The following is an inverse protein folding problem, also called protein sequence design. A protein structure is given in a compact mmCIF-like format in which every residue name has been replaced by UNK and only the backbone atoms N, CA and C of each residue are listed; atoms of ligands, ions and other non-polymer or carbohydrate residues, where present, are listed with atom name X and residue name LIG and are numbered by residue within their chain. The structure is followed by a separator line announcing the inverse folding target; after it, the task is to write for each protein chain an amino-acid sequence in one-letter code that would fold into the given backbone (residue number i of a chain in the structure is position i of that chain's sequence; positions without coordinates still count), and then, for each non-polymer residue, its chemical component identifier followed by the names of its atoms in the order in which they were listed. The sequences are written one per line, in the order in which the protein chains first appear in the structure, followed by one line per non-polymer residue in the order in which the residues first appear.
data_IF_261964473575
#
_entry.id   IF_261964473575
#
_cell.length_a   1.000
_cell.length_b   1.000
_cell.length_c   1.000
_cell.angle_alpha   90.00
_cell.angle_beta   90.00
_cell.angle_gamma   90.00
#
_symmetry.space_group_name_H-M   'P 1'
#
loop_
_entity.id
_entity.type
_entity.pdbx_description
1 polymer ?
#
# COMPACT_ATOMS: atom_id res chain seq x y z
N UNK A 1 -8.44 -23.17 1.37
CA UNK A 1 -8.31 -22.10 2.19
C UNK A 1 -8.28 -23.31 3.27
N UNK A 2 -7.59 -23.12 4.18
CA UNK A 2 -7.44 -23.96 4.89
C UNK A 2 -8.43 -23.38 6.45
N UNK A 3 -8.16 -21.69 6.26
CA UNK A 3 -9.20 -21.37 6.98
C UNK A 3 -10.51 -20.65 7.14
N UNK A 4 -10.68 -20.84 5.82
CA UNK A 4 -12.20 -21.29 5.35
C UNK A 4 -12.31 -19.62 4.80
N UNK A 5 -11.36 -18.28 4.99
CA UNK A 5 -11.31 -17.14 4.64
C UNK A 5 -10.28 -16.94 3.55
N UNK A 6 -10.62 -15.95 2.57
CA UNK A 6 -9.29 -15.73 1.64
C UNK A 6 -9.87 -14.25 1.70
N UNK A 7 -8.82 -12.82 1.54
CA UNK A 7 -8.96 -11.71 1.58
C UNK A 7 -8.14 -11.24 0.15
N UNK A 8 -8.94 -10.51 -0.92
CA UNK A 8 -8.37 -9.91 -1.86
C UNK A 8 -8.60 -8.34 -1.69
N UNK A 9 -7.63 -7.79 -2.55
CA UNK A 9 -7.40 -5.92 -2.31
C UNK A 9 -7.25 -5.90 -3.67
N UNK A 10 -8.43 -4.98 -3.97
CA UNK A 10 -8.58 -4.44 -5.75
C UNK A 10 -10.11 -4.20 -6.07
N UNK A 11 -10.64 -4.01 -7.27
CA UNK A 11 -9.47 -3.73 -8.27
C UNK A 11 -8.58 -2.52 -8.04
N UNK A 12 -7.55 -2.58 -8.38
CA UNK A 12 -6.44 -1.19 -8.16
C UNK A 12 -5.80 -1.01 -9.82
N UNK A 13 -5.72 0.03 -10.13
CA UNK A 13 -5.22 0.21 -11.57
C UNK A 13 -3.63 -0.14 -11.49
N UNK A 14 -2.72 -0.63 -12.30
CA UNK A 14 -1.86 -1.18 -12.49
C UNK A 14 -1.36 -1.02 -13.79
N UNK A 15 -0.06 -0.11 -13.93
CA UNK A 15 0.72 0.03 -15.10
C UNK A 15 1.24 -0.42 -15.65
N UNK A 16 1.19 -1.33 -16.57
CA UNK A 16 2.23 -2.34 -17.03
C UNK A 16 3.10 -1.69 -18.41
N UNK A 17 4.51 -1.65 -18.70
CA UNK A 17 4.91 -1.05 -19.99
C UNK A 17 4.81 -2.40 -21.05
N UNK A 18 4.12 -2.31 -21.83
CA UNK A 18 4.34 -3.07 -22.97
C UNK A 18 5.07 -2.67 -23.88
N UNK A 19 6.10 -3.70 -24.35
CA UNK A 19 6.96 -3.89 -25.59
C UNK A 19 6.49 -3.83 -26.84
N UNK A 20 6.46 -2.45 -27.40
CA UNK A 20 6.29 -2.96 -28.96
C UNK A 20 7.05 -2.44 -30.16
N UNK A 21 6.90 -3.22 -31.13
CA UNK A 21 7.40 -2.69 -31.98
C UNK A 21 6.27 -2.10 -33.46
N UNK A 22 6.70 -1.19 -33.84
CA UNK A 22 5.91 -0.38 -34.86
C UNK A 22 6.31 -0.36 -36.16
N UNK A 23 5.82 -0.39 -37.73
CA UNK A 23 6.95 -0.21 -38.88
C UNK A 23 6.50 1.50 -38.63
N UNK A 24 7.47 2.34 -39.19
CA UNK A 24 7.73 3.69 -39.31
C UNK A 24 7.28 3.69 -40.77
N UNK A 25 5.85 4.32 -41.00
CA UNK A 25 5.45 4.38 -42.28
C UNK A 25 6.42 5.09 -42.97
N UNK A 26 7.10 6.10 -42.83
CA UNK A 26 8.56 6.88 -43.87
C UNK A 26 9.64 6.35 -44.37
N UNK A 27 10.09 5.42 -43.05
CA UNK A 27 11.26 5.00 -43.48
C UNK A 27 10.96 3.08 -43.61
N UNK A 28 10.02 2.66 -43.13
CA UNK A 28 9.96 1.44 -43.87
C UNK A 28 10.13 0.15 -42.71
N UNK A 29 11.17 1.08 -41.29
CA UNK A 29 11.64 -0.04 -40.21
C UNK A 29 11.34 0.06 -38.99
N UNK A 30 11.46 -0.91 -38.55
CA UNK A 30 10.88 -1.56 -37.36
C UNK A 30 11.97 -0.74 -35.78
N UNK A 31 10.66 -0.08 -35.14
CA UNK A 31 10.98 1.33 -34.30
C UNK A 31 10.58 0.74 -33.07
N UNK A 32 11.20 0.80 -32.11
CA UNK A 32 10.92 0.33 -30.65
C UNK A 32 9.98 1.71 -30.11
N UNK A 33 8.58 1.30 -30.14
CA UNK A 33 7.89 2.30 -29.03
C UNK A 33 6.69 1.67 -27.83
N UNK A 34 7.78 1.97 -27.40
CA UNK A 34 6.59 1.00 -25.67
C UNK A 34 5.72 2.18 -25.36
N UNK A 35 4.71 1.60 -24.88
CA UNK A 35 3.98 2.21 -24.34
C UNK A 35 3.28 1.40 -22.85
N UNK A 36 2.84 2.65 -22.42
CA UNK A 36 2.06 1.85 -20.83
C UNK A 36 0.90 2.21 -20.94
N UNK A 37 0.40 0.31 -20.73
CA UNK A 37 -0.77 0.12 -20.47
C UNK A 37 -1.76 -0.19 -19.01
N UNK A 38 -2.89 0.59 -18.72
CA UNK A 38 -3.44 0.45 -17.30
C UNK A 38 -4.10 -0.66 -17.34
N UNK A 39 -4.06 -1.58 -16.69
CA UNK A 39 -4.76 -2.98 -16.26
C UNK A 39 -5.29 -2.91 -14.78
N UNK A 40 -6.29 -3.61 -14.80
CA UNK A 40 -7.16 -3.88 -13.26
C UNK A 40 -6.30 -4.51 -12.33
N UNK A 41 -5.77 -4.60 -11.49
CA UNK A 41 -5.14 -5.79 -10.57
C UNK A 41 -5.83 -6.03 -9.22
N UNK A 42 -6.13 -7.23 -9.12
CA UNK A 42 -6.42 -8.10 -8.09
C UNK A 42 -5.31 -8.48 -6.80
N UNK A 43 -4.75 -7.94 -5.89
CA UNK A 43 -3.93 -8.97 -5.15
C UNK A 43 -4.59 -9.93 -3.73
N UNK A 44 -3.37 -10.76 -3.76
CA UNK A 44 -4.55 -11.34 -2.56
C UNK A 44 -3.17 -10.73 -1.44
N UNK A 45 -4.07 -10.86 0.17
CA UNK A 45 -3.92 -10.07 1.14
C UNK A 45 -3.94 -11.53 1.95
N UNK A 46 -2.32 -11.50 2.58
CA UNK A 46 -2.66 -12.44 3.51
C UNK A 46 -3.35 -12.28 5.13
N UNK A 47 -4.23 -13.71 5.43
CA UNK A 47 -4.41 -12.96 6.90
C UNK A 47 -4.25 -12.56 8.21
N UNK A 48 -2.88 -12.94 8.09
CA UNK A 48 -2.03 -12.37 9.07
C UNK A 48 -2.03 -11.02 9.16
N UNK A 49 -1.96 -10.09 8.19
CA UNK A 49 -1.37 -9.14 7.50
C UNK A 49 -2.50 -8.22 6.83
N UNK A 50 -3.56 -8.97 7.38
CA UNK A 50 -5.33 -7.79 7.39
C UNK A 50 -5.36 -7.69 8.48
N UNK A 51 -5.80 -6.36 8.79
CA UNK A 51 -6.28 -6.03 10.52
C UNK A 51 -7.17 -5.06 10.09
N UNK A 52 -8.52 -5.37 10.03
CA UNK A 52 -9.54 -4.30 9.74
C UNK A 52 -10.66 -4.29 11.57
N UNK A 53 -11.33 -3.48 11.10
CA UNK A 53 -11.83 -2.62 12.64
C UNK A 53 -12.60 -3.53 13.27
N UNK A 54 -12.27 -3.98 14.59
CA UNK A 54 -12.98 -5.21 15.60
C UNK A 54 -14.05 -5.20 15.76
N UNK A 55 -14.70 -3.78 15.62
CA UNK A 55 -16.11 -3.47 15.92
C UNK A 55 -17.28 -3.94 14.11
N UNK A 56 -16.47 -4.57 13.45
CA UNK A 56 -17.41 -4.29 12.20
C UNK A 56 -17.86 -5.93 12.38
N UNK A 57 -18.95 -6.13 11.63
CA UNK A 57 -19.19 -7.24 11.30
C UNK A 57 -18.74 -7.50 9.69
N UNK A 58 -18.77 -6.52 8.82
CA UNK A 58 -18.44 -7.04 7.76
C UNK A 58 -17.65 -6.09 7.06
N UNK A 59 -17.10 -5.79 5.67
CA UNK A 59 -15.49 -5.20 5.29
C UNK A 59 -16.63 -3.82 5.22
N UNK A 60 -17.60 -3.67 4.82
CA UNK A 60 -19.02 -2.46 4.33
C UNK A 60 -18.80 -1.37 5.65
N UNK A 61 -19.06 -2.73 6.61
CA UNK A 61 -19.23 -1.56 7.99
C UNK A 61 -17.92 -1.41 8.22
N UNK A 62 -16.71 -1.36 8.42
CA UNK A 62 -15.59 -0.98 8.75
C UNK A 62 -15.66 0.22 8.84
N UNK A 63 -14.77 1.18 9.40
CA UNK A 63 -14.38 2.44 9.59
C UNK A 63 -13.15 2.76 9.14
N UNK A 64 -12.51 1.41 9.64
CA UNK A 64 -11.02 1.15 8.69
C UNK A 64 -10.40 -0.23 8.52
N UNK A 65 -9.09 0.00 7.59
CA UNK A 65 -8.75 -1.46 7.44
C UNK A 65 -6.81 -1.18 7.66
N UNK A 66 -6.08 -2.00 7.99
CA UNK A 66 -4.94 -1.67 8.24
C UNK A 66 -4.35 -2.93 7.19
N UNK A 67 -3.73 -2.68 6.73
CA UNK A 67 -2.90 -3.62 6.48
C UNK A 67 -1.62 -3.53 6.34
N UNK A 68 -0.99 -4.97 6.75
CA UNK A 68 0.98 -4.81 6.68
C UNK A 68 1.80 -5.45 5.75
N UNK A 69 2.41 -4.44 5.76
CA UNK A 69 3.41 -4.76 4.47
C UNK A 69 4.90 -4.97 5.17
N UNK A 70 5.56 -6.57 4.70
CA UNK A 70 6.50 -6.49 5.28
C UNK A 70 7.54 -6.18 3.91
N UNK A 71 8.43 -5.35 3.98
CA UNK A 71 9.37 -4.52 2.73
C UNK A 71 10.96 -5.04 3.34
N UNK A 72 11.39 -5.47 2.15
CA UNK A 72 12.98 -4.94 2.48
C UNK A 72 13.49 -3.77 2.13
N UNK A 73 15.01 -3.56 2.35
CA UNK A 73 15.04 -2.15 1.69
C UNK A 73 15.29 -1.71 0.41
N UNK A 74 15.30 -2.48 -0.14
CA UNK A 74 15.25 -2.03 -1.94
C UNK A 74 13.78 -1.61 -2.08
N UNK A 75 12.55 -2.72 -1.44
CA UNK A 75 11.45 -2.63 -1.92
C UNK A 75 10.70 -0.62 -1.15
N UNK A 76 11.63 -0.52 -0.09
CA UNK A 76 10.51 0.68 0.63
C UNK A 76 11.50 1.68 0.29
N UNK A 77 12.80 1.50 -0.52
CA UNK A 77 13.56 2.81 -1.19
C UNK A 77 12.77 2.99 -2.72
N UNK A 78 12.26 1.53 -3.02
CA UNK A 78 11.30 2.09 -4.45
C UNK A 78 10.01 2.94 -4.51
N UNK A 79 9.15 3.07 -3.34
CA UNK A 79 8.35 3.79 -3.00
C UNK A 79 9.01 5.30 -3.26
N UNK A 80 9.85 5.80 -3.57
CA UNK A 80 10.42 6.88 -3.24
C UNK A 80 10.22 7.74 -5.00
N UNK A 81 10.17 6.21 -5.78
CA UNK A 81 9.67 6.80 -7.40
C UNK A 81 8.24 7.10 -7.68
N UNK A 82 7.44 6.53 -6.79
CA UNK A 82 6.09 6.37 -6.63
C UNK A 82 5.36 7.92 -6.52
N UNK A 83 4.48 8.43 -7.17
CA UNK A 83 3.72 9.48 -6.38
C UNK A 83 3.23 9.55 -5.62
N UNK A 84 3.35 10.91 -4.66
CA UNK A 84 2.59 10.94 -3.45
C UNK A 84 3.36 9.95 -2.21
N UNK A 85 4.41 9.89 -2.38
CA UNK A 85 5.48 9.39 -0.71
C UNK A 85 6.33 10.32 -1.25
N UNK A 86 6.61 10.55 0.39
CA UNK A 86 7.83 11.14 1.08
C UNK A 86 8.91 10.79 0.93
N UNK A 87 10.16 11.47 0.09
CA UNK A 87 11.25 10.78 -0.23
C UNK A 87 12.12 11.20 1.04
N UNK A 88 11.44 12.44 1.77
CA UNK A 88 12.29 12.48 3.19
C UNK A 88 12.18 11.64 3.91
N UNK A 89 10.64 11.26 4.32
CA UNK A 89 10.36 10.37 5.72
C UNK A 89 10.89 8.73 5.40
N UNK A 90 10.79 8.74 4.07
CA UNK A 90 11.75 7.01 3.46
C UNK A 90 13.01 7.24 3.95
N UNK A 91 13.79 7.73 3.64
CA UNK A 91 15.13 8.16 3.66
C UNK A 91 15.32 7.81 5.24
N UNK A 92 14.74 8.66 5.81
CA UNK A 92 14.73 8.70 7.64
C UNK A 92 14.29 7.24 8.05
N UNK A 93 13.27 6.81 7.29
CA UNK A 93 13.00 5.41 8.20
C UNK A 93 13.74 4.22 7.58
N UNK A 94 14.71 4.41 6.65
CA UNK A 94 15.94 3.78 5.84
C UNK A 94 17.26 4.07 6.53
N UNK A 95 17.18 4.95 7.76
CA UNK A 95 18.58 4.99 8.40
C UNK A 95 18.00 5.27 9.64
N UNK A 96 16.93 5.07 10.60
CA UNK A 96 16.81 4.12 11.53
C UNK A 96 16.63 2.55 11.36
N UNK A 97 16.65 1.99 10.19
CA UNK A 97 17.08 0.81 10.27
C UNK A 97 15.63 -0.17 10.49
N UNK A 98 15.91 -1.73 10.18
CA UNK A 98 14.68 -2.17 10.35
C UNK A 98 13.66 -2.17 11.63
N UNK A 99 12.34 -2.31 11.72
CA UNK A 99 11.83 -2.03 12.46
C UNK A 99 10.90 -3.50 12.60
N UNK A 100 10.83 -4.35 11.55
CA UNK A 100 10.00 -5.37 12.07
C UNK A 100 10.30 -6.13 13.12
N UNK A 101 9.42 -6.43 14.01
CA UNK A 101 9.53 -7.32 14.89
C UNK A 101 8.32 -8.67 14.73
N UNK A 102 8.60 -10.10 15.04
CA UNK A 102 8.39 -11.17 14.73
C UNK A 102 7.55 -11.33 15.61
N UNK A 103 5.70 -11.74 14.75
CA UNK A 103 4.76 -12.03 15.58
C UNK A 103 4.59 -13.34 16.60
N UNK A 104 4.46 -13.66 17.96
CA UNK A 104 4.71 -14.69 18.71
C UNK A 104 3.73 -16.38 17.50
N UNK A 105 2.56 -15.30 16.78
CA UNK A 105 1.61 -16.43 15.95
C UNK A 105 2.80 -16.67 14.62
N UNK A 106 3.49 -16.24 13.96
CA UNK A 106 4.07 -16.50 13.53
C UNK A 106 5.08 -17.21 13.70
N UNK A 107 5.58 -17.12 14.67
CA UNK A 107 6.44 -18.52 14.91
C UNK A 107 5.66 -19.92 15.52
N UNK A 108 4.50 -19.93 15.83
CA UNK A 108 4.09 -21.07 16.18
C UNK A 108 3.19 -21.43 15.09
N UNK A 109 3.58 -21.00 13.80
CA UNK A 109 3.06 -21.36 12.43
C UNK A 109 4.25 -22.13 11.59
N UNK A 110 4.86 -21.24 11.66
CA UNK A 110 6.58 -22.56 11.26
C UNK A 110 6.52 -23.32 12.22
N UNK A 111 6.07 -24.65 11.43
CA UNK A 111 6.28 -25.80 12.15
C UNK A 111 8.03 -26.37 12.15
N UNK A 112 8.83 -25.26 10.98
CA UNK A 112 9.86 -25.44 10.50
C UNK A 112 11.38 -24.54 11.32
N UNK A 113 11.79 -25.30 11.85
CA UNK A 113 13.21 -25.08 12.51
C UNK A 113 14.16 -24.12 11.66
N UNK A 114 13.54 -23.36 10.39
CA UNK A 114 14.02 -22.47 9.46
C UNK A 114 14.30 -21.19 10.41
N UNK A 115 15.99 -20.68 10.30
CA UNK A 115 16.42 -19.80 11.53
C UNK A 115 15.53 -18.65 11.32
N UNK A 116 16.02 -17.65 12.11
CA UNK A 116 15.19 -16.53 12.11
C UNK A 116 15.89 -15.42 11.03
N UNK A 117 17.34 -15.78 10.73
CA UNK A 117 17.87 -15.24 9.61
C UNK A 117 17.43 -14.05 8.72
N UNK A 118 16.29 -14.65 7.94
CA UNK A 118 15.54 -13.92 6.92
C UNK A 118 14.40 -12.73 7.38
N UNK A 119 13.95 -12.65 8.46
CA UNK A 119 13.51 -11.37 9.17
C UNK A 119 13.95 -9.73 9.93
N UNK A 120 15.29 -10.46 10.27
CA UNK A 120 15.91 -9.49 11.18
C UNK A 120 16.19 -8.13 10.12
N UNK A 121 16.14 -8.13 8.95
CA UNK A 121 16.27 -6.99 7.60
C UNK A 121 15.30 -6.41 7.38
N UNK A 122 13.60 -6.18 7.81
CA UNK A 122 12.23 -6.46 7.41
C UNK A 122 12.01 -5.07 7.73
N UNK A 123 11.74 -4.27 7.03
CA UNK A 123 10.75 -2.92 7.49
C UNK A 123 9.28 -3.12 7.63
N UNK A 124 8.41 -2.80 8.58
CA UNK A 124 7.17 -3.09 9.39
C UNK A 124 6.44 -2.11 8.20
N UNK A 125 5.73 -1.92 7.44
CA UNK A 125 5.05 -0.51 6.83
C UNK A 125 3.38 -1.01 6.69
N UNK A 126 2.84 -0.32 7.46
CA UNK A 126 1.50 -0.39 7.72
C UNK A 126 0.91 0.92 6.70
N UNK A 127 -0.22 0.11 6.19
CA UNK A 127 -1.09 1.09 5.05
C UNK A 127 -2.96 0.74 5.66
N UNK A 128 -3.17 2.25 6.05
CA UNK A 128 -4.21 2.66 6.27
C UNK A 128 -5.53 2.83 5.07
N UNK A 129 -6.35 2.11 5.33
CA UNK A 129 -7.67 2.80 4.66
C UNK A 129 -8.94 3.32 5.38
N UNK A 130 -9.17 4.37 5.20
CA UNK A 130 -10.72 4.22 6.57
C UNK A 130 -10.24 6.39 6.48
N UNK A 131 -11.38 6.35 7.79
CA UNK A 131 -11.66 8.07 7.30
C UNK A 131 -10.45 8.66 8.50
N UNK A 132 -10.44 9.61 8.38
CA UNK A 132 -9.42 10.64 9.61
C UNK A 132 -9.97 12.19 9.19
N UNK A 133 -9.88 12.67 10.74
CA UNK A 133 -10.43 14.14 10.62
C UNK A 133 -9.25 14.86 9.82
N UNK A 134 -10.20 15.94 9.20
CA UNK A 134 -9.51 17.34 8.62
C UNK A 134 -8.18 17.66 9.25
N UNK A 135 -8.14 18.10 10.25
CA UNK A 135 -6.93 18.63 11.03
C UNK A 135 -5.90 17.46 11.27
N UNK A 136 -6.11 16.10 11.54
CA UNK A 136 -5.08 15.20 11.22
C UNK A 136 -4.35 15.21 9.97
N UNK A 137 -5.18 15.52 8.94
CA UNK A 137 -4.80 15.55 7.17
C UNK A 137 -3.86 16.48 7.40
N UNK A 138 -4.45 17.84 7.71
CA UNK A 138 -3.68 18.83 7.67
C UNK A 138 -2.17 18.76 8.64
N UNK A 139 -1.84 18.39 9.67
CA UNK A 139 -0.63 18.06 10.05
C UNK A 139 -0.07 16.81 9.59
N UNK A 140 -0.94 16.20 8.75
CA UNK A 140 0.37 15.02 7.84
C UNK A 140 0.84 16.24 6.49
N UNK A 141 0.56 16.89 6.42
CA UNK A 141 0.54 18.09 5.27
C UNK A 141 0.12 17.19 4.08
N UNK A 142 -1.33 16.98 3.98
CA UNK A 142 -1.92 16.85 2.95
C UNK A 142 -2.91 17.97 2.50
N UNK A 143 -1.94 18.99 1.44
CA UNK A 143 -2.48 20.42 0.73
C UNK A 143 -3.40 20.49 0.61
N UNK A 144 -4.40 19.44 -0.10
CA UNK A 144 -5.50 19.67 -1.22
C UNK A 144 -6.22 19.35 -0.01
N UNK A 145 -6.47 19.66 1.48
CA UNK A 145 -7.79 19.05 2.43
C UNK A 145 -8.93 20.60 2.10
N UNK A 146 -8.18 21.59 1.86
CA UNK A 146 -8.77 22.91 2.16
C UNK A 146 -10.15 23.10 1.19
N UNK A 147 -10.15 22.47 -0.43
CA UNK A 147 -11.38 22.85 -1.12
C UNK A 147 -12.45 21.63 -1.17
N UNK A 148 -11.97 20.38 -1.01
CA UNK A 148 -12.64 19.12 -1.46
C UNK A 148 -13.73 18.24 -0.54
N UNK A 149 -13.73 19.13 0.75
CA UNK A 149 -15.14 18.37 1.34
C UNK A 149 -15.72 19.36 2.85
N UNK A 150 -17.32 19.70 2.26
CA UNK A 150 -17.61 20.34 3.46
C UNK A 150 -18.15 19.70 4.61
N UNK A 151 -17.41 18.56 5.10
CA UNK A 151 -17.01 17.41 5.95
C UNK A 151 -15.95 17.79 6.72
N UNK A 152 -16.15 17.36 7.83
CA UNK A 152 -15.03 17.60 8.83
C UNK A 152 -13.59 16.53 9.02
N UNK A 153 -14.12 15.20 7.93
CA UNK A 153 -13.82 13.92 7.96
C UNK A 153 -13.57 13.84 6.62
N UNK A 154 -12.32 13.04 6.03
CA UNK A 154 -12.16 12.68 4.95
C UNK A 154 -11.94 11.09 4.92
N UNK A 155 -11.82 10.44 3.90
CA UNK A 155 -11.46 8.90 3.57
C UNK A 155 -10.30 8.84 3.05
N UNK A 156 -8.91 8.12 3.29
CA UNK A 156 -7.82 8.11 2.85
C UNK A 156 -7.12 7.35 3.13
N UNK A 157 -6.43 7.17 2.36
CA UNK A 157 -5.15 5.65 2.29
C UNK A 157 -3.79 6.63 2.90
N UNK A 158 -3.45 6.06 4.02
CA UNK A 158 -2.12 6.55 4.39
C UNK A 158 -1.03 5.19 4.96
N UNK A 159 0.27 5.66 4.52
CA UNK A 159 1.08 4.68 4.59
C UNK A 159 2.03 5.49 5.72
N UNK A 160 2.40 4.39 6.45
CA UNK A 160 3.09 4.61 7.87
C UNK A 160 4.42 3.16 7.78
N UNK A 161 5.51 4.20 8.20
CA UNK A 161 6.79 3.22 8.39
C UNK A 161 7.77 3.53 9.96
N UNK A 162 7.67 2.91 10.86
CA UNK A 162 8.58 3.33 11.61
C UNK A 162 8.00 4.60 12.75
N UNK A 163 6.67 4.67 12.58
CA UNK A 163 6.05 5.73 13.32
C UNK A 163 5.97 6.81 12.17
N UNK A 164 6.59 7.06 10.79
CA UNK A 164 6.41 8.34 10.05
C UNK A 164 5.65 8.14 9.20
N UNK A 165 4.50 9.20 9.02
CA UNK A 165 3.71 9.08 7.68
C UNK A 165 4.66 9.04 6.49
N UNK A 166 5.69 8.41 5.65
CA UNK A 166 5.23 8.01 4.19
C UNK A 166 4.90 8.46 3.01
N UNK A 167 2.99 8.49 3.09
CA UNK A 167 2.21 8.96 2.21
C UNK A 167 0.82 9.41 2.69
N UNK A 168 -0.14 10.32 2.39
CA UNK A 168 -0.82 10.66 3.25
C UNK A 168 -2.00 11.42 1.44
N UNK A 169 -2.73 10.56 0.91
CA UNK A 169 -3.63 10.46 -0.25
C UNK A 169 -4.76 10.40 0.23
N UNK A 170 -5.93 10.93 -0.58
CA UNK A 170 -7.17 10.87 -0.54
C UNK A 170 -7.38 9.44 -1.00
N UNK A 171 -8.94 8.76 -0.56
CA UNK A 171 -9.32 7.79 -1.26
C UNK A 171 -9.38 7.90 -2.83
N UNK A 172 -8.78 7.06 -3.68
CA UNK A 172 -8.69 7.36 -4.68
C UNK A 172 -10.21 6.50 -5.89
N UNK A 173 -10.90 6.20 -5.07
CA UNK A 173 -12.85 5.60 -5.31
C UNK A 173 -13.33 6.91 -5.49
N UNK A 174 -14.32 6.59 -6.44
CA UNK A 174 -15.57 7.11 -6.22
C UNK A 174 -16.56 6.31 -6.69
N UNK A 175 -17.71 5.78 -5.56
CA UNK A 175 -17.94 6.29 -4.54
C UNK A 175 -16.51 5.95 -3.82
N UNK A 176 -16.35 6.65 -2.65
CA UNK A 176 -14.71 6.52 -1.88
C UNK A 176 -15.54 4.40 -1.05
N UNK A 177 -14.54 4.00 -1.04
CA UNK A 177 -14.85 2.73 -0.10
C UNK A 177 -12.92 2.19 0.13
N UNK A 178 -13.75 0.90 1.43
CA UNK A 178 -12.14 0.34 1.30
C UNK A 178 -12.01 -1.08 0.45
N UNK A 179 -10.93 -0.55 -0.31
CA UNK A 179 -10.33 -1.59 -1.51
C UNK A 179 -10.53 -3.35 -0.93
N UNK A 180 -11.61 -3.74 0.14
CA UNK A 180 -10.58 -5.27 0.36
C UNK A 180 -12.00 -6.05 0.31
N UNK A 181 -12.10 -7.22 -0.39
CA UNK A 181 -12.85 -8.31 -0.30
C UNK A 181 -12.99 -9.52 0.57
#
# INVERSE_FOLDING_TARGET
ALLGTGIVKGPLNFYKRVHNWQMNPDTGQKEYSPYEKVMPRIEYVSLWDFHPDPSATSIEDCEYVIQRHRMNRQQLRGLIKRPYFDASAIEECLAKGPNYEDKYYEDTIREDDTEPYYQENRYEVLEYWGVIDKKLANEVGMEDSNEMSEFDQLQVNVWVCGGMVIRCVMNPFTPARIPFQ
#
